data_IF_522169289418
#
_entry.id   IF_522169289418
#
_cell.length_a   1.000
_cell.length_b   1.000
_cell.length_c   1.000
_cell.angle_alpha   90.00
_cell.angle_beta   90.00
_cell.angle_gamma   90.00
#
_symmetry.space_group_name_H-M   'P 1'
#
loop_
_entity.id
_entity.type
_entity.pdbx_description
1 polymer ?
#
# COMPACT_ATOMS: atom_id res chain seq x y z
N UNK A 1 -80.29 82.27 -55.14
CA UNK A 1 -80.75 83.10 -56.13
C UNK A 1 -81.43 84.51 -55.65
N UNK A 2 -81.78 85.03 -54.87
CA UNK A 2 -81.92 86.28 -54.13
C UNK A 2 -81.13 87.75 -54.76
N UNK A 3 -79.38 87.35 -55.07
CA UNK A 3 -78.21 88.07 -55.58
C UNK A 3 -78.66 87.99 -57.15
N UNK A 4 -79.24 87.11 -57.54
CA UNK A 4 -79.14 87.33 -59.04
C UNK A 4 -80.40 88.31 -59.66
N UNK A 5 -81.58 87.47 -59.06
CA UNK A 5 -82.63 88.43 -59.17
C UNK A 5 -82.66 90.11 -58.81
N UNK A 6 -82.14 90.57 -57.75
CA UNK A 6 -81.75 92.04 -57.57
C UNK A 6 -80.49 92.37 -58.41
N UNK A 7 -79.83 91.77 -59.02
CA UNK A 7 -79.44 92.86 -59.90
C UNK A 7 -79.86 92.23 -61.37
N UNK A 8 -80.75 91.12 -61.77
CA UNK A 8 -81.40 91.12 -63.14
C UNK A 8 -82.46 92.50 -63.38
N UNK A 9 -83.05 92.73 -61.82
CA UNK A 9 -84.21 93.97 -62.04
C UNK A 9 -83.21 95.07 -62.38
N UNK A 10 -82.47 95.55 -61.33
CA UNK A 10 -81.38 96.53 -61.74
C UNK A 10 -80.68 96.99 -62.64
N UNK A 11 -80.33 95.82 -63.71
CA UNK A 11 -80.22 96.12 -65.23
C UNK A 11 -81.02 96.15 -66.34
N UNK A 12 -82.33 95.71 -65.76
CA UNK A 12 -83.33 95.57 -66.84
C UNK A 12 -84.52 97.06 -66.46
N UNK A 13 -84.22 97.35 -65.20
CA UNK A 13 -84.58 98.62 -65.18
C UNK A 13 -83.53 99.85 -65.89
N UNK A 14 -82.42 99.82 -65.73
CA UNK A 14 -81.55 101.04 -65.92
C UNK A 14 -81.05 100.48 -67.30
N UNK A 15 -81.20 99.32 -67.45
CA UNK A 15 -81.10 99.13 -69.86
C UNK A 15 -82.78 99.44 -70.05
N UNK A 16 -83.95 99.70 -69.84
CA UNK A 16 -84.91 100.43 -69.51
C UNK A 16 -84.93 101.67 -70.05
N UNK A 17 -84.01 102.55 -69.45
CA UNK A 17 -83.98 104.10 -68.70
C UNK A 17 -83.24 104.64 -69.61
N UNK A 18 -82.12 103.68 -69.67
CA UNK A 18 -80.91 104.05 -71.03
C UNK A 18 -81.61 104.03 -72.68
N UNK A 19 -81.95 102.98 -72.82
CA UNK A 19 -82.66 102.66 -74.11
C UNK A 19 -83.62 103.93 -74.60
N UNK A 20 -84.53 104.05 -73.57
CA UNK A 20 -85.25 105.31 -73.57
C UNK A 20 -84.47 106.91 -73.90
N UNK A 21 -83.59 106.55 -72.84
CA UNK A 21 -83.04 108.26 -73.08
C UNK A 21 -81.82 108.35 -74.11
N UNK A 22 -81.64 107.03 -74.78
CA UNK A 22 -80.80 106.90 -76.40
C UNK A 22 -82.00 107.23 -77.10
N UNK A 23 -82.96 106.82 -77.64
CA UNK A 23 -84.04 106.78 -78.42
C UNK A 23 -84.51 108.40 -78.30
N UNK A 24 -85.07 109.29 -76.79
CA UNK A 24 -85.51 110.42 -76.90
C UNK A 24 -83.98 111.36 -77.30
N UNK A 25 -82.89 110.77 -77.31
CA UNK A 25 -81.44 111.83 -77.56
C UNK A 25 -81.84 112.08 -79.08
N UNK A 26 -81.49 110.25 -79.68
CA UNK A 26 -81.67 110.03 -81.31
C UNK A 26 -82.57 110.89 -82.05
N UNK A 27 -83.90 111.38 -81.61
CA UNK A 27 -85.56 111.75 -82.16
C UNK A 27 -84.94 112.94 -82.24
N UNK A 28 -84.19 113.90 -81.07
CA UNK A 28 -84.40 115.32 -80.82
C UNK A 28 -83.15 115.93 -81.68
N UNK A 29 -82.22 114.75 -81.51
CA UNK A 29 -81.36 115.36 -82.19
C UNK A 29 -81.48 115.80 -83.90
N UNK A 30 -82.39 114.86 -84.66
CA UNK A 30 -82.20 114.76 -85.27
C UNK A 30 -83.77 115.61 -86.54
N UNK A 31 -84.68 116.10 -85.34
CA UNK A 31 -85.49 117.59 -85.67
C UNK A 31 -84.70 118.87 -85.46
N UNK A 32 -83.42 119.13 -84.86
CA UNK A 32 -83.09 120.25 -84.32
C UNK A 32 -81.87 121.02 -85.55
N UNK A 33 -81.48 119.89 -87.05
CA UNK A 33 -80.45 120.18 -87.78
C UNK A 33 -79.53 120.74 -86.97
N UNK A 34 -78.73 120.06 -85.95
CA UNK A 34 -78.11 120.38 -85.31
C UNK A 34 -76.79 119.91 -86.04
N UNK A 35 -75.49 120.80 -86.79
CA UNK A 35 -74.80 120.97 -87.24
C UNK A 35 -73.58 120.41 -86.14
N UNK A 36 -72.78 119.22 -86.57
CA UNK A 36 -71.70 119.01 -85.37
C UNK A 36 -70.20 118.64 -85.98
N UNK A 37 -69.78 119.87 -85.66
CA UNK A 37 -68.15 120.35 -86.79
C UNK A 37 -68.79 120.09 -88.43
N UNK A 38 -69.70 121.02 -88.76
CA UNK A 38 -69.74 121.48 -90.25
C UNK A 38 -70.60 119.98 -91.12
N UNK A 39 -70.67 118.78 -90.49
CA UNK A 39 -71.12 117.99 -91.16
C UNK A 39 -72.66 117.54 -91.34
N UNK A 40 -73.28 117.35 -92.66
CA UNK A 40 -74.35 117.50 -93.12
C UNK A 40 -75.29 116.44 -92.35
N UNK A 41 -76.57 117.32 -92.22
CA UNK A 41 -77.26 117.16 -90.23
C UNK A 41 -77.19 115.47 -90.20
N UNK A 42 -77.74 114.62 -91.22
CA UNK A 42 -77.90 112.98 -91.63
C UNK A 42 -77.08 112.03 -90.66
N UNK A 43 -75.54 112.95 -91.04
CA UNK A 43 -74.25 112.02 -90.20
C UNK A 43 -73.99 112.20 -89.19
N UNK A 44 -73.99 113.26 -88.52
CA UNK A 44 -73.84 113.69 -87.15
C UNK A 44 -74.64 112.97 -86.22
N UNK A 45 -75.61 112.65 -86.43
CA UNK A 45 -76.98 111.92 -85.78
C UNK A 45 -76.50 110.47 -85.53
N UNK A 46 -75.57 109.82 -86.64
CA UNK A 46 -74.93 108.40 -86.57
C UNK A 46 -74.24 108.15 -85.99
N UNK A 47 -73.06 108.83 -85.60
CA UNK A 47 -71.73 108.89 -84.81
C UNK A 47 -72.30 109.53 -83.37
N UNK A 48 -72.87 110.42 -83.41
CA UNK A 48 -73.64 110.63 -81.52
C UNK A 48 -74.26 109.48 -81.26
N UNK A 49 -74.60 108.34 -82.05
CA UNK A 49 -75.22 107.37 -81.80
C UNK A 49 -74.28 106.16 -81.54
N UNK A 50 -73.53 105.97 -81.97
CA UNK A 50 -72.39 104.77 -82.26
C UNK A 50 -71.37 105.69 -80.89
N UNK A 51 -71.40 106.85 -80.43
CA UNK A 51 -70.90 107.21 -79.44
C UNK A 51 -70.83 106.87 -78.08
N UNK A 52 -72.98 107.13 -78.23
CA UNK A 52 -73.61 106.87 -76.95
C UNK A 52 -73.83 105.40 -76.64
N UNK A 53 -73.78 104.07 -77.92
CA UNK A 53 -73.85 102.72 -77.67
C UNK A 53 -72.53 102.40 -77.14
N UNK A 54 -71.30 103.08 -77.39
CA UNK A 54 -70.35 102.64 -76.34
C UNK A 54 -70.22 103.00 -75.03
N UNK A 55 -70.81 104.37 -74.85
CA UNK A 55 -70.32 104.79 -73.47
C UNK A 55 -71.47 103.83 -72.61
N UNK A 56 -72.92 103.67 -73.64
CA UNK A 56 -73.45 102.36 -72.55
C UNK A 56 -73.04 101.35 -72.42
N UNK A 57 -72.38 100.36 -73.13
CA UNK A 57 -71.18 99.35 -72.81
C UNK A 57 -70.46 99.15 -71.92
N UNK A 58 -69.77 100.33 -72.00
CA UNK A 58 -68.68 101.00 -70.94
C UNK A 58 -69.31 101.17 -69.56
N UNK A 59 -70.31 102.13 -69.69
CA UNK A 59 -71.21 102.04 -68.41
C UNK A 59 -71.63 100.88 -67.73
N UNK A 60 -72.29 100.05 -68.72
CA UNK A 60 -72.61 98.52 -68.28
C UNK A 60 -71.69 97.83 -67.45
N UNK A 61 -70.66 97.46 -68.15
CA UNK A 61 -69.10 96.97 -67.96
C UNK A 61 -68.83 97.30 -66.33
N UNK A 62 -68.97 99.18 -66.04
CA UNK A 62 -68.23 99.44 -65.13
C UNK A 62 -69.15 98.95 -64.18
N UNK A 63 -70.68 99.27 -64.42
CA UNK A 63 -71.45 98.58 -63.27
C UNK A 63 -71.59 97.38 -62.59
N UNK A 64 -71.53 96.35 -63.78
CA UNK A 64 -71.34 94.91 -63.61
C UNK A 64 -69.92 94.44 -62.36
N UNK A 65 -68.94 95.62 -62.60
CA UNK A 65 -67.38 95.17 -61.91
C UNK A 65 -67.21 95.95 -60.75
N UNK A 66 -68.33 97.22 -60.39
CA UNK A 66 -68.43 97.61 -59.04
C UNK A 66 -69.39 96.66 -58.40
N UNK A 67 -70.77 96.35 -59.11
CA UNK A 67 -71.72 95.82 -58.17
C UNK A 67 -71.64 93.74 -58.22
N UNK A 68 -70.98 93.35 -58.88
CA UNK A 68 -70.47 92.08 -58.54
C UNK A 68 -69.30 91.81 -58.53
N UNK A 69 -68.64 91.03 -57.59
CA UNK A 69 -67.15 90.31 -57.00
C UNK A 69 -66.92 89.32 -57.71
N UNK A 70 -67.54 88.85 -58.69
CA UNK A 70 -67.57 87.45 -59.19
C UNK A 70 -66.92 88.05 -61.07
N UNK A 71 -67.59 89.32 -61.36
CA UNK A 71 -67.10 89.96 -62.46
C UNK A 71 -65.61 90.52 -62.67
N UNK A 72 -65.47 91.32 -61.11
CA UNK A 72 -64.17 92.00 -60.84
C UNK A 72 -63.02 90.57 -61.26
N UNK A 73 -63.40 89.38 -60.45
CA UNK A 73 -62.22 88.50 -60.26
C UNK A 73 -62.27 87.68 -61.77
N UNK A 74 -63.07 87.64 -62.31
CA UNK A 74 -62.87 87.56 -64.14
C UNK A 74 -62.33 88.05 -64.43
N UNK A 75 -62.68 89.46 -64.15
CA UNK A 75 -61.36 90.60 -65.64
C UNK A 75 -60.13 91.00 -64.76
N UNK A 76 -59.78 90.63 -63.17
CA UNK A 76 -58.99 91.57 -63.10
C UNK A 76 -58.19 90.26 -62.01
N UNK A 77 -58.57 89.67 -61.48
CA UNK A 77 -58.30 88.25 -60.24
C UNK A 77 -57.32 86.57 -60.85
N UNK A 78 -57.57 86.63 -62.42
CA UNK A 78 -56.96 85.40 -63.34
C UNK A 78 -55.23 85.06 -62.87
N UNK A 79 -54.59 86.56 -62.39
CA UNK A 79 -53.57 86.23 -62.00
C UNK A 79 -52.88 85.72 -60.34
N UNK A 80 -54.14 86.46 -59.41
CA UNK A 80 -54.25 86.23 -58.26
C UNK A 80 -54.71 84.76 -57.85
N UNK A 81 -55.60 84.36 -58.33
CA UNK A 81 -56.26 82.83 -58.29
C UNK A 81 -55.03 81.85 -58.75
N UNK A 82 -54.30 82.34 -60.16
CA UNK A 82 -52.81 81.48 -60.36
C UNK A 82 -51.94 81.33 -59.25
N UNK A 83 -51.63 82.35 -58.68
CA UNK A 83 -50.57 82.84 -57.95
C UNK A 83 -51.22 81.93 -56.36
N UNK A 84 -52.08 81.99 -56.12
CA UNK A 84 -52.49 81.09 -54.92
C UNK A 84 -52.86 79.72 -55.15
N UNK A 85 -53.10 79.29 -56.18
CA UNK A 85 -53.36 77.56 -56.40
C UNK A 85 -51.72 77.13 -56.72
N UNK A 86 -50.68 78.42 -57.35
CA UNK A 86 -49.34 77.40 -57.59
C UNK A 86 -48.63 77.42 -55.57
N UNK A 87 -49.37 78.68 -55.06
CA UNK A 87 -48.40 78.56 -53.62
C UNK A 87 -49.13 77.65 -53.00
N UNK A 88 -50.33 77.59 -53.09
CA UNK A 88 -51.04 76.06 -52.61
C UNK A 88 -50.66 74.40 -52.61
N UNK A 89 -50.57 74.46 -54.06
CA UNK A 89 -50.03 73.48 -54.59
C UNK A 89 -48.65 73.33 -54.38
N UNK A 90 -47.60 74.49 -54.04
CA UNK A 90 -46.22 73.99 -53.28
C UNK A 90 -46.15 73.72 -51.95
N UNK A 91 -47.10 74.73 -51.05
CA UNK A 91 -47.40 74.19 -49.96
C UNK A 91 -47.69 72.68 -49.34
N UNK A 92 -48.79 72.21 -50.73
CA UNK A 92 -49.13 70.86 -50.14
C UNK A 92 -48.25 70.06 -50.81
N UNK A 93 -47.51 70.10 -51.54
CA UNK A 93 -45.86 69.78 -52.09
C UNK A 93 -45.30 69.20 -51.25
N UNK A 94 -45.03 70.59 -50.26
CA UNK A 94 -43.80 71.04 -48.84
C UNK A 94 -44.26 70.19 -48.19
N UNK A 95 -45.60 70.05 -47.66
CA UNK A 95 -46.33 69.04 -46.62
C UNK A 95 -46.05 67.61 -47.03
N UNK A 96 -46.92 67.38 -47.75
CA UNK A 96 -46.87 65.69 -48.62
C UNK A 96 -45.37 65.54 -48.60
N UNK A 97 -44.28 65.58 -48.38
CA UNK A 97 -42.88 65.71 -49.02
C UNK A 97 -42.67 65.91 -47.33
N UNK A 98 -42.85 66.32 -46.24
CA UNK A 98 -42.78 66.09 -44.94
C UNK A 98 -43.59 65.26 -44.43
N UNK A 99 -44.44 64.52 -44.37
CA UNK A 99 -45.19 63.78 -44.24
C UNK A 99 -44.35 61.98 -44.74
N UNK A 100 -44.18 62.44 -45.55
CA UNK A 100 -43.26 61.30 -46.52
C UNK A 100 -41.96 60.89 -45.61
N UNK A 101 -41.02 61.97 -45.09
CA UNK A 101 -39.76 62.17 -44.28
C UNK A 101 -40.29 61.45 -43.04
N UNK A 102 -41.47 61.94 -42.60
CA UNK A 102 -42.25 61.80 -41.33
C UNK A 102 -42.33 60.27 -41.35
N UNK A 103 -43.31 59.71 -41.71
CA UNK A 103 -42.94 58.43 -42.12
C UNK A 103 -42.16 57.85 -42.09
N UNK A 104 -40.73 57.72 -43.27
CA UNK A 104 -39.57 57.37 -43.29
C UNK A 104 -39.04 56.96 -41.94
N UNK A 105 -39.01 58.25 -41.16
CA UNK A 105 -38.40 58.48 -39.86
C UNK A 105 -38.89 57.47 -39.18
N UNK A 106 -40.28 57.49 -38.79
CA UNK A 106 -41.12 56.88 -37.81
C UNK A 106 -40.22 54.98 -38.31
N UNK A 107 -40.44 54.16 -39.70
CA UNK A 107 -40.52 53.40 -39.80
C UNK A 107 -38.64 53.06 -39.62
N UNK A 108 -37.89 54.08 -39.67
CA UNK A 108 -36.67 53.63 -39.22
C UNK A 108 -36.16 53.45 -37.78
N UNK A 109 -37.29 54.50 -37.06
CA UNK A 109 -37.44 54.09 -35.74
C UNK A 109 -37.60 52.94 -34.98
N UNK A 110 -39.26 52.65 -35.86
CA UNK A 110 -39.66 51.45 -35.15
C UNK A 110 -38.77 50.50 -35.79
N UNK A 111 -37.54 50.23 -36.57
CA UNK A 111 -36.78 48.87 -37.08
C UNK A 111 -35.98 49.10 -35.69
N UNK A 112 -35.25 49.91 -35.95
CA UNK A 112 -34.31 50.45 -34.35
C UNK A 112 -34.84 50.08 -33.18
N UNK A 113 -35.94 50.37 -32.92
CA UNK A 113 -36.51 49.72 -31.86
C UNK A 113 -36.71 48.32 -31.28
N UNK A 114 -37.15 47.66 -32.77
CA UNK A 114 -37.34 46.07 -32.75
C UNK A 114 -35.68 45.61 -32.87
N UNK A 115 -34.82 46.16 -33.50
CA UNK A 115 -33.32 45.57 -33.27
C UNK A 115 -33.05 45.35 -32.07
N UNK A 116 -32.98 46.83 -31.30
CA UNK A 116 -32.74 46.67 -29.72
C UNK A 116 -33.49 45.89 -28.96
N UNK A 117 -34.85 46.40 -29.16
CA UNK A 117 -35.43 44.93 -28.31
C UNK A 117 -35.00 43.27 -28.74
N UNK A 118 -34.88 43.19 -29.63
CA UNK A 118 -34.18 41.50 -29.79
C UNK A 118 -33.33 41.77 -29.56
N UNK A 119 -32.29 42.77 -29.32
CA UNK A 119 -30.97 42.83 -28.61
C UNK A 119 -30.89 42.51 -26.96
N UNK A 120 -32.12 43.44 -26.40
CA UNK A 120 -31.90 42.88 -25.05
C UNK A 120 -32.39 41.78 -24.95
N UNK A 121 -33.17 41.06 -25.20
CA UNK A 121 -34.14 39.93 -25.40
C UNK A 121 -32.36 38.81 -25.48
N UNK A 122 -31.36 38.88 -26.18
CA UNK A 122 -30.77 38.43 -26.12
C UNK A 122 -29.42 38.40 -25.23
N UNK A 123 -28.85 39.61 -24.70
CA UNK A 123 -28.13 39.75 -23.64
C UNK A 123 -28.83 39.58 -22.35
N UNK A 124 -30.36 39.59 -22.60
CA UNK A 124 -31.10 38.48 -21.19
C UNK A 124 -30.91 37.63 -20.96
N UNK A 125 -30.96 36.15 -21.99
CA UNK A 125 -30.69 35.26 -22.18
C UNK A 125 -29.27 34.59 -21.82
N UNK A 126 -28.58 35.55 -22.16
CA UNK A 126 -26.96 35.30 -22.10
C UNK A 126 -26.88 35.73 -20.51
N UNK A 127 -27.10 36.75 -20.04
CA UNK A 127 -26.95 37.23 -18.70
C UNK A 127 -27.28 35.70 -17.89
N UNK A 128 -28.77 35.30 -18.15
CA UNK A 128 -29.49 34.05 -17.69
C UNK A 128 -28.91 32.76 -17.49
N UNK A 129 -27.60 32.73 -18.55
CA UNK A 129 -26.63 31.36 -18.64
C UNK A 129 -25.67 31.80 -18.46
N UNK A 130 -25.09 32.65 -18.25
CA UNK A 130 -24.05 33.01 -17.07
C UNK A 130 -24.19 32.98 -15.98
N UNK A 131 -25.23 33.51 -15.50
CA UNK A 131 -25.50 33.43 -13.93
C UNK A 131 -25.60 32.21 -13.42
N UNK A 132 -26.50 31.31 -14.51
CA UNK A 132 -26.44 29.73 -14.46
C UNK A 132 -24.96 28.93 -14.28
N UNK A 133 -24.56 29.39 -15.39
CA UNK A 133 -22.41 28.99 -15.04
C UNK A 133 -22.10 29.27 -14.06
N UNK A 134 -22.40 30.41 -13.67
CA UNK A 134 -21.52 31.19 -12.35
C UNK A 134 -22.22 30.18 -10.86
N UNK A 135 -23.36 30.21 -10.71
CA UNK A 135 -23.99 29.61 -9.68
C UNK A 135 -23.40 27.94 -9.56
N UNK A 136 -23.41 27.35 -10.68
CA UNK A 136 -22.62 26.26 -11.09
C UNK A 136 -21.55 26.02 -10.65
N UNK A 137 -20.27 26.86 -11.42
CA UNK A 137 -19.04 27.03 -10.76
C UNK A 137 -18.60 27.16 -9.28
N UNK A 138 -19.55 28.17 -8.92
CA UNK A 138 -19.30 28.25 -7.33
C UNK A 138 -19.65 27.09 -6.33
N UNK A 139 -20.61 26.37 -6.78
CA UNK A 139 -21.25 24.88 -6.61
C UNK A 139 -20.20 23.95 -6.39
N UNK A 140 -19.19 24.05 -7.58
CA UNK A 140 -18.19 22.92 -8.09
C UNK A 140 -17.05 23.60 -6.90
N UNK A 141 -16.89 25.07 -6.41
CA UNK A 141 -15.56 25.38 -6.13
C UNK A 141 -15.51 24.69 -4.79
N UNK A 142 -17.19 25.24 -4.35
CA UNK A 142 -17.34 24.93 -2.72
C UNK A 142 -17.23 23.44 -2.90
N UNK A 143 -17.58 22.75 -3.42
CA UNK A 143 -17.49 21.35 -3.45
C UNK A 143 -16.16 20.62 -3.26
N UNK A 144 -15.52 21.01 -4.00
CA UNK A 144 -14.35 21.21 -4.26
C UNK A 144 -13.13 21.36 -3.01
N UNK A 145 -13.64 22.59 -2.07
CA UNK A 145 -13.01 22.71 -0.90
C UNK A 145 -13.45 22.18 0.07
N UNK A 146 -14.43 21.51 0.07
CA UNK A 146 -14.88 20.35 0.73
C UNK A 146 -14.24 19.06 1.01
N UNK A 147 -13.92 18.40 -0.27
CA UNK A 147 -13.07 17.50 -0.88
C UNK A 147 -11.58 17.51 -0.54
N UNK A 148 -10.92 19.05 -0.27
CA UNK A 148 -9.88 19.52 0.05
C UNK A 148 -9.08 19.18 1.42
N UNK A 149 -10.15 20.03 1.77
CA UNK A 149 -10.59 19.78 2.96
C UNK A 149 -10.55 18.34 4.26
N UNK A 150 -11.28 17.16 3.78
CA UNK A 150 -11.44 16.22 3.95
C UNK A 150 -9.87 15.28 3.85
N UNK A 151 -9.24 16.10 2.56
CA UNK A 151 -8.12 14.95 2.06
C UNK A 151 -7.05 15.46 3.10
N UNK A 152 -6.88 16.92 3.53
CA UNK A 152 -5.95 17.51 4.41
C UNK A 152 -6.31 16.83 5.56
N UNK A 153 -7.70 16.48 6.25
CA UNK A 153 -7.60 15.76 7.36
C UNK A 153 -7.12 13.96 7.01
N UNK A 154 -7.41 13.16 6.20
CA UNK A 154 -6.92 11.99 6.09
C UNK A 154 -5.57 12.38 6.17
N UNK A 155 -4.85 12.99 4.98
CA UNK A 155 -3.23 13.05 5.13
C UNK A 155 -3.13 13.04 6.29
N UNK A 156 -3.33 13.86 7.44
CA UNK A 156 -3.01 14.46 8.94
C UNK A 156 -2.90 12.96 9.50
N UNK A 157 -3.93 12.33 9.41
CA UNK A 157 -4.49 11.06 9.99
C UNK A 157 -3.25 10.18 9.78
N UNK A 158 -3.19 10.00 8.47
CA UNK A 158 -2.05 9.09 7.67
C UNK A 158 -0.91 9.08 8.20
N UNK A 159 -0.53 10.39 8.37
CA UNK A 159 1.39 11.45 9.01
C UNK A 159 0.69 11.07 10.27
N UNK A 160 0.23 10.82 10.76
CA UNK A 160 0.36 10.17 12.29
C UNK A 160 0.63 9.25 12.55
N UNK A 161 -0.60 8.17 11.92
CA UNK A 161 -0.20 6.78 11.71
C UNK A 161 1.19 6.35 11.43
N UNK A 162 1.74 7.09 10.83
CA UNK A 162 2.84 6.79 10.15
C UNK A 162 3.94 6.89 11.53
N UNK A 163 3.74 8.03 11.95
CA UNK A 163 4.85 8.58 13.08
C UNK A 163 4.50 7.45 14.16
N UNK A 164 3.50 6.69 14.57
CA UNK A 164 3.14 5.77 15.71
C UNK A 164 3.50 4.55 15.10
N UNK A 165 3.72 4.38 13.85
CA UNK A 165 4.26 2.89 13.31
C UNK A 165 5.70 3.22 13.35
N UNK A 166 6.41 3.96 13.13
CA UNK A 166 7.55 4.58 13.31
C UNK A 166 8.22 4.12 14.68
N UNK A 167 7.51 4.92 15.45
CA UNK A 167 7.73 4.46 17.18
C UNK A 167 7.81 3.18 17.87
N UNK A 168 6.47 2.80 17.19
CA UNK A 168 6.17 1.39 17.41
C UNK A 168 7.41 0.41 16.86
N UNK A 169 7.89 0.34 15.71
CA UNK A 169 9.13 -0.29 14.67
C UNK A 169 10.68 -0.32 16.21
N UNK A 170 10.76 0.62 15.90
CA UNK A 170 11.81 1.27 17.23
C UNK A 170 11.69 0.73 18.24
N UNK A 171 10.17 0.78 18.70
CA UNK A 171 10.37 -0.07 20.24
C UNK A 171 10.43 -1.78 19.91
N UNK A 172 9.89 -2.09 18.77
CA UNK A 172 10.29 -3.29 18.26
C UNK A 172 11.59 -4.30 18.10
N UNK A 173 12.42 -2.88 17.31
CA UNK A 173 13.95 -3.56 17.05
C UNK A 173 14.96 -3.72 18.60
N UNK A 174 14.33 -2.41 19.39
CA UNK A 174 14.89 -2.02 20.73
C UNK A 174 14.61 -3.74 21.61
N UNK A 175 13.26 -3.97 21.52
CA UNK A 175 12.82 -5.55 22.13
C UNK A 175 14.15 -6.33 21.90
N UNK A 176 13.79 -6.99 20.65
CA UNK A 176 15.03 -7.83 19.65
C UNK A 176 15.95 -7.82 20.00
N UNK A 177 16.68 -6.47 20.21
CA UNK A 177 18.31 -6.22 20.53
C UNK A 177 18.46 -6.83 22.05
N UNK A 178 17.62 -6.36 23.02
CA UNK A 178 17.07 -6.48 24.43
C UNK A 178 17.40 -8.39 24.44
N UNK A 179 16.61 -9.09 23.84
CA UNK A 179 15.87 -10.59 23.59
C UNK A 179 17.31 -11.13 23.02
N UNK A 180 17.92 -10.95 22.35
CA UNK A 180 18.91 -11.04 21.79
C UNK A 180 20.30 -11.33 22.53
N UNK A 181 20.44 -10.34 23.38
CA UNK A 181 21.42 -9.86 24.37
C UNK A 181 21.21 -10.92 25.61
N UNK A 182 19.84 -11.09 26.12
CA UNK A 182 19.26 -11.80 27.06
C UNK A 182 19.76 -13.48 26.46
N UNK A 183 19.25 -13.83 25.36
CA UNK A 183 19.63 -15.15 24.91
C UNK A 183 21.27 -15.21 25.18
N UNK A 184 21.44 -14.44 24.84
CA UNK A 184 23.65 -14.62 24.73
C UNK A 184 24.29 -14.79 26.11
N UNK A 185 23.43 -14.03 26.69
CA UNK A 185 23.98 -14.05 28.20
C UNK A 185 23.13 -15.67 29.14
N UNK A 186 22.04 -16.31 28.70
CA UNK A 186 21.95 -17.30 29.24
C UNK A 186 22.20 -18.55 28.62
N UNK A 187 22.96 -18.08 27.25
CA UNK A 187 23.73 -19.33 26.93
C UNK A 187 25.15 -19.30 27.50
N UNK A 188 25.79 -17.99 27.71
CA UNK A 188 27.09 -17.96 28.39
C UNK A 188 26.42 -18.51 29.81
N UNK A 189 25.60 -18.33 30.34
CA UNK A 189 25.33 -19.05 31.84
C UNK A 189 25.54 -20.18 32.23
N UNK A 190 24.80 -20.89 30.95
CA UNK A 190 24.39 -22.25 30.63
C UNK A 190 25.93 -23.12 30.58
N UNK A 191 27.20 -22.27 29.36
CA UNK A 191 28.03 -22.76 30.20
C UNK A 191 28.55 -22.83 31.44
N UNK A 192 29.06 -21.45 31.44
CA UNK A 192 29.52 -21.56 33.00
C UNK A 192 28.99 -22.90 33.89
N UNK A 193 27.58 -22.95 33.85
CA UNK A 193 26.80 -23.72 35.28
C UNK A 193 27.20 -24.80 34.48
N UNK A 194 27.29 -25.79 33.81
CA UNK A 194 27.80 -27.05 33.11
C UNK A 194 29.11 -26.85 33.43
N UNK A 195 30.24 -26.05 33.47
CA UNK A 195 31.87 -26.47 33.84
C UNK A 195 31.26 -26.77 35.26
N UNK A 196 30.43 -26.44 36.06
CA UNK A 196 30.47 -27.16 37.73
C UNK A 196 30.52 -28.12 37.71
N UNK A 197 31.91 -29.18 37.53
CA UNK A 197 32.55 -30.47 38.11
C UNK A 197 31.35 -31.55 37.74
N UNK A 198 31.70 -32.15 36.61
CA UNK A 198 31.05 -33.28 36.13
C UNK A 198 31.52 -34.42 37.07
N UNK A 199 31.23 -34.93 37.93
CA UNK A 199 31.24 -36.20 38.65
C UNK A 199 31.35 -37.32 38.29
N UNK A 200 30.58 -37.49 37.31
CA UNK A 200 30.80 -39.03 36.44
C UNK A 200 30.45 -39.15 35.32
N UNK A 201 30.84 -39.13 34.34
CA UNK A 201 30.67 -38.90 32.56
C UNK A 201 29.62 -40.21 32.10
N UNK A 202 29.11 -39.57 30.67
CA UNK A 202 28.42 -40.95 30.63
C UNK A 202 28.80 -42.33 30.26
N UNK A 203 28.11 -43.48 30.50
CA UNK A 203 28.62 -44.58 30.58
C UNK A 203 29.43 -45.24 31.15
N UNK A 204 30.00 -44.21 32.47
CA UNK A 204 30.95 -44.74 33.84
C UNK A 204 30.03 -45.33 34.74
N UNK A 205 30.93 -46.84 34.69
CA UNK A 205 30.27 -47.46 35.94
C UNK A 205 29.90 -47.21 36.96
N UNK A 206 28.96 -47.31 37.43
CA UNK A 206 28.57 -46.83 38.95
C UNK A 206 28.71 -47.77 39.97
N UNK A 207 27.83 -48.79 39.74
CA UNK A 207 28.30 -50.28 40.60
C UNK A 207 27.75 -51.35 39.65
N UNK A 208 28.19 -52.32 40.54
CA UNK A 208 28.31 -53.87 39.78
C UNK A 208 28.35 -54.56 40.75
N UNK A 209 27.04 -55.39 40.57
CA UNK A 209 26.71 -56.55 41.13
C UNK A 209 26.55 -57.97 40.69
N UNK A 210 26.92 -59.28 41.54
CA UNK A 210 26.51 -60.94 40.81
C UNK A 210 25.28 -61.22 41.82
N UNK A 211 24.27 -61.84 40.55
CA UNK A 211 23.17 -62.34 41.08
C UNK A 211 22.95 -63.74 41.10
N UNK A 212 23.10 -64.37 41.69
CA UNK A 212 22.91 -65.83 41.60
C UNK A 212 21.38 -66.46 40.67
N UNK A 213 21.62 -67.46 40.12
CA UNK A 213 20.52 -68.02 39.41
C UNK A 213 19.57 -68.51 40.04
N UNK A 214 17.96 -68.96 39.80
CA UNK A 214 16.79 -69.37 40.42
C UNK A 214 16.87 -68.58 41.47
N UNK A 215 16.32 -66.93 41.50
CA UNK A 215 15.48 -66.47 42.32
C UNK A 215 14.31 -66.41 42.31
N UNK A 216 13.49 -66.14 43.23
CA UNK A 216 11.99 -65.56 42.75
C UNK A 216 11.93 -64.66 42.31
N UNK A 217 10.54 -64.30 41.62
CA UNK A 217 10.40 -62.96 41.21
C UNK A 217 10.45 -61.97 42.07
N UNK A 218 9.81 -62.30 43.33
CA UNK A 218 10.08 -60.69 44.73
C UNK A 218 11.63 -60.84 44.82
N UNK A 219 12.11 -61.89 45.01
CA UNK A 219 13.64 -62.10 45.27
C UNK A 219 14.58 -61.19 44.26
N UNK A 220 14.31 -61.08 42.95
CA UNK A 220 14.92 -60.67 41.95
C UNK A 220 14.72 -59.52 41.93
N UNK A 221 13.52 -58.83 41.83
CA UNK A 221 13.10 -57.78 41.95
C UNK A 221 13.76 -56.78 43.29
N UNK A 222 13.90 -57.39 44.66
CA UNK A 222 15.02 -57.25 46.12
C UNK A 222 15.77 -56.76 45.16
N UNK A 223 16.48 -57.62 44.28
CA UNK A 223 18.06 -57.73 44.57
C UNK A 223 18.15 -56.87 43.45
N UNK A 224 17.19 -55.96 42.56
CA UNK A 224 17.41 -54.97 41.70
C UNK A 224 17.66 -54.21 42.71
N UNK A 225 16.21 -53.83 43.25
CA UNK A 225 16.21 -52.59 44.29
C UNK A 225 17.30 -52.44 45.05
N UNK A 226 17.62 -53.29 45.83
CA UNK A 226 19.00 -53.01 46.49
C UNK A 226 20.36 -52.78 45.73
N UNK A 227 20.19 -53.31 44.42
CA UNK A 227 21.42 -53.00 43.77
C UNK A 227 21.57 -51.06 43.36
N UNK A 228 19.83 -51.01 43.10
CA UNK A 228 19.81 -49.53 42.63
C UNK A 228 20.31 -48.64 44.44
N UNK A 229 19.89 -48.96 45.13
CA UNK A 229 19.98 -48.58 46.65
C UNK A 229 21.10 -48.37 47.14
N UNK A 230 21.91 -49.14 46.72
CA UNK A 230 23.47 -49.67 46.98
C UNK A 230 24.49 -48.16 46.29
N UNK A 231 24.04 -48.31 44.61
CA UNK A 231 23.77 -47.29 43.69
C UNK A 231 24.00 -45.78 43.92
N UNK A 232 22.82 -45.62 44.63
CA UNK A 232 22.43 -44.33 44.88
C UNK A 232 23.46 -43.74 46.63
N UNK A 233 23.88 -44.54 47.29
CA UNK A 233 24.20 -44.69 48.15
C UNK A 233 26.01 -43.98 47.90
N UNK A 234 26.62 -44.84 47.16
CA UNK A 234 27.83 -44.75 46.66
C UNK A 234 27.84 -43.46 45.78
N UNK A 235 26.84 -43.22 44.79
CA UNK A 235 26.78 -41.90 44.34
C UNK A 235 26.45 -40.36 45.36
N UNK A 236 25.63 -40.64 46.04
CA UNK A 236 25.47 -39.59 47.48
C UNK A 236 26.90 -39.33 48.08
N UNK A 237 27.43 -39.92 48.58
CA UNK A 237 29.04 -39.88 49.28
C UNK A 237 29.92 -39.38 48.31
N UNK A 238 29.84 -39.30 47.00
CA UNK A 238 30.72 -38.91 45.85
C UNK A 238 30.11 -37.18 45.71
N UNK A 239 28.78 -37.40 45.89
CA UNK A 239 28.01 -35.98 45.68
C UNK A 239 28.86 -35.12 47.35
N UNK A 240 28.88 -35.67 48.03
CA UNK A 240 29.03 -34.58 49.43
C UNK A 240 27.58 -34.55 50.43
N UNK A 241 26.61 -34.99 49.73
CA UNK A 241 25.09 -35.31 50.05
C UNK A 241 24.96 -35.89 51.47
N UNK A 242 24.86 -35.74 52.49
CA UNK A 242 24.92 -36.22 53.54
C UNK A 242 23.15 -36.45 54.05
N UNK A 243 22.58 -37.89 54.08
CA UNK A 243 21.68 -38.46 54.10
C UNK A 243 20.33 -38.00 54.27
N UNK A 244 19.71 -37.40 53.30
CA UNK A 244 18.45 -36.46 53.45
C UNK A 244 17.31 -37.45 53.16
N UNK A 245 17.32 -38.78 53.28
CA UNK A 245 16.57 -39.86 52.69
C UNK A 245 15.95 -39.79 50.98
N UNK A 246 16.90 -39.21 50.21
CA UNK A 246 16.41 -38.55 48.95
C UNK A 246 16.86 -39.22 48.28
N UNK A 247 16.37 -40.03 46.62
CA UNK A 247 17.09 -40.64 45.86
C UNK A 247 18.03 -39.46 44.92
N UNK A 248 18.66 -40.00 44.23
CA UNK A 248 19.10 -38.57 43.92
C UNK A 248 19.92 -39.70 42.66
N UNK A 249 19.70 -40.75 42.56
CA UNK A 249 19.64 -42.09 40.88
C UNK A 249 18.43 -42.51 40.58
N UNK A 250 17.92 -41.78 39.45
CA UNK A 250 16.77 -42.39 39.04
C UNK A 250 16.97 -43.11 37.56
N UNK A 251 16.57 -44.90 37.36
CA UNK A 251 16.46 -45.59 36.30
C UNK A 251 15.24 -45.10 36.18
N UNK A 252 14.69 -45.55 34.43
CA UNK A 252 13.94 -45.85 34.60
C UNK A 252 13.18 -46.72 34.45
N UNK A 253 11.88 -47.26 35.01
CA UNK A 253 10.90 -48.32 35.19
C UNK A 253 11.01 -49.06 34.16
N UNK A 254 10.91 -49.08 33.30
CA UNK A 254 10.79 -50.08 31.74
C UNK A 254 12.50 -50.56 31.96
N UNK A 255 13.74 -50.15 32.34
CA UNK A 255 14.54 -50.92 32.22
C UNK A 255 14.89 -51.29 33.31
N UNK A 256 14.01 -51.05 34.79
CA UNK A 256 14.31 -51.99 36.02
C UNK A 256 13.01 -53.30 36.00
N UNK A 257 11.98 -53.73 35.16
CA UNK A 257 11.49 -54.29 34.71
C UNK A 257 12.18 -55.34 33.51
N UNK A 258 12.69 -55.17 32.52
CA UNK A 258 13.66 -55.67 31.70
C UNK A 258 14.72 -56.15 32.25
N UNK A 259 15.43 -55.83 33.15
CA UNK A 259 16.65 -56.12 33.74
C UNK A 259 15.91 -57.15 34.69
N UNK A 260 14.91 -56.84 35.43
CA UNK A 260 14.40 -58.26 36.35
C UNK A 260 13.87 -59.14 35.64
N UNK A 261 13.09 -59.19 34.67
CA UNK A 261 12.79 -60.26 33.75
C UNK A 261 13.99 -61.13 33.05
N UNK A 262 15.16 -60.53 33.05
CA UNK A 262 16.43 -61.22 32.47
C UNK A 262 17.03 -61.76 33.96
N UNK A 263 17.33 -61.69 34.92
CA UNK A 263 17.21 -62.31 36.26
C UNK A 263 16.33 -63.28 36.77
N UNK A 264 15.02 -63.15 36.11
CA UNK A 264 14.09 -64.18 36.43
C UNK A 264 14.20 -65.33 35.77
N UNK A 265 14.68 -65.13 34.61
CA UNK A 265 15.06 -66.35 33.26
C UNK A 265 16.10 -66.63 33.24
N UNK A 266 16.99 -66.11 34.17
CA UNK A 266 18.28 -66.80 33.98
C UNK A 266 18.41 -68.48 34.90
N UNK A 267 19.63 -69.00 34.01
CA UNK A 267 19.81 -70.35 34.72
C UNK A 267 21.03 -70.29 35.06
N UNK A 268 22.34 -69.19 34.91
CA UNK A 268 23.33 -69.10 34.99
C UNK A 268 23.37 -67.71 36.09
N UNK A 269 24.29 -67.35 36.70
CA UNK A 269 24.95 -66.49 37.50
C UNK A 269 24.61 -64.91 36.52
N UNK A 270 24.28 -64.02 36.56
CA UNK A 270 23.89 -63.00 35.67
C UNK A 270 24.85 -61.86 36.19
N UNK A 271 25.13 -60.87 35.90
CA UNK A 271 26.03 -59.30 36.42
C UNK A 271 25.34 -58.62 36.08
N UNK A 272 24.50 -57.84 36.67
CA UNK A 272 23.88 -56.41 36.81
C UNK A 272 24.95 -55.17 37.10
N UNK A 273 25.10 -54.65 35.92
CA UNK A 273 25.83 -53.13 36.22
C UNK A 273 24.71 -52.04 36.12
N UNK A 274 24.91 -50.76 36.82
CA UNK A 274 24.38 -49.60 37.15
C UNK A 274 25.64 -48.54 36.04
N UNK A 275 25.41 -48.19 35.18
CA UNK A 275 26.14 -46.94 34.43
C UNK A 275 25.22 -45.75 34.31
N UNK A 276 25.98 -44.37 34.09
CA UNK A 276 25.42 -43.68 34.48
C UNK A 276 24.84 -43.20 32.56
N UNK A 277 23.58 -42.66 32.88
CA UNK A 277 22.80 -42.94 31.16
C UNK A 277 23.08 -41.65 30.68
N UNK A 278 23.56 -40.60 31.31
CA UNK A 278 24.48 -39.34 30.87
C UNK A 278 25.70 -38.48 32.18
N UNK A 279 25.52 -37.23 31.22
CA UNK A 279 26.65 -36.87 32.44
C UNK A 279 25.97 -36.59 34.05
N UNK A 280 26.37 -36.70 35.04
CA UNK A 280 25.89 -36.72 35.87
C UNK A 280 27.03 -35.49 36.94
N UNK A 281 25.98 -34.45 37.20
CA UNK A 281 26.18 -33.12 37.60
C UNK A 281 26.03 -33.24 39.29
N UNK A 282 26.59 -32.26 39.82
CA UNK A 282 26.40 -31.95 41.26
C UNK A 282 25.03 -30.99 41.26
N UNK A 283 23.92 -31.48 41.98
CA UNK A 283 22.59 -30.46 42.49
C UNK A 283 21.25 -31.18 41.04
N UNK A 284 21.75 -32.05 40.40
CA UNK A 284 20.54 -32.35 38.78
C UNK A 284 20.40 -34.06 39.30
N UNK A 285 19.31 -34.76 39.10
CA UNK A 285 19.02 -35.83 39.07
C UNK A 285 20.07 -36.88 38.53
N UNK A 286 20.66 -37.55 38.95
CA UNK A 286 21.90 -38.92 38.44
C UNK A 286 20.82 -39.83 37.59
N UNK A 287 20.95 -39.60 36.59
CA UNK A 287 20.02 -40.56 35.14
C UNK A 287 20.92 -41.56 35.51
N UNK A 288 20.44 -43.07 35.26
CA UNK A 288 21.18 -44.42 34.89
C UNK A 288 20.79 -45.47 35.00
N UNK A 289 21.17 -46.14 33.59
CA UNK A 289 21.15 -47.35 33.25
C UNK A 289 21.49 -48.86 33.94
N UNK A 290 20.80 -49.88 33.80
CA UNK A 290 21.24 -51.43 34.18
C UNK A 290 21.20 -52.01 33.09
N UNK A 291 22.29 -52.92 33.05
CA UNK A 291 22.60 -53.62 32.10
C UNK A 291 22.52 -54.83 32.44
N UNK A 292 22.41 -56.01 32.45
CA UNK A 292 22.20 -57.40 32.61
C UNK A 292 22.80 -58.04 31.85
N UNK A 293 23.50 -58.74 32.17
CA UNK A 293 24.57 -60.19 30.95
C UNK A 293 24.67 -61.26 31.99
N UNK A 294 25.35 -62.60 31.06
CA UNK A 294 25.39 -63.59 32.05
C UNK A 294 27.13 -63.49 32.45
N UNK A 295 27.33 -63.97 34.08
CA UNK A 295 28.81 -64.39 34.28
C UNK A 295 28.81 -65.51 33.16
N UNK A 296 30.25 -65.10 32.51
CA UNK A 296 30.92 -66.15 32.05
C UNK A 296 32.59 -66.34 32.84
N UNK A 297 33.03 -67.54 32.94
CA UNK A 297 34.19 -68.04 33.11
C UNK A 297 34.80 -67.90 31.83
N UNK A 298 36.09 -67.18 31.96
CA UNK A 298 36.96 -66.36 30.81
C UNK A 298 38.29 -67.38 31.00
N UNK A 299 38.99 -67.21 32.02
CA UNK A 299 40.19 -67.55 32.07
C UNK A 299 40.69 -68.67 33.58
N UNK A 300 41.42 -69.45 33.66
CA UNK A 300 41.55 -70.48 34.96
C UNK A 300 43.02 -69.77 35.56
N UNK A 301 43.25 -69.72 36.86
CA UNK A 301 44.18 -69.23 37.12
C UNK A 301 46.01 -70.03 36.65
N UNK A 302 46.24 -68.87 36.24
CA UNK A 302 47.38 -69.58 35.71
C UNK A 302 47.44 -69.84 33.84
N UNK A 303 46.29 -69.59 33.93
CA UNK A 303 46.06 -69.59 31.87
C UNK A 303 46.90 -68.44 31.28
N UNK A 304 47.47 -68.76 30.51
CA UNK A 304 48.56 -67.63 29.64
C UNK A 304 47.58 -67.04 28.72
N UNK A 305 47.15 -65.46 28.86
CA UNK A 305 46.08 -64.57 28.11
C UNK A 305 46.84 -64.44 26.47
N UNK A 306 48.19 -63.90 26.52
CA UNK A 306 48.97 -64.02 25.35
C UNK A 306 50.62 -63.80 25.95
N UNK A 307 51.02 -64.67 25.09
CA UNK A 307 52.44 -64.84 24.60
C UNK A 307 52.89 -64.49 23.42
N UNK A 308 54.38 -63.54 23.40
CA UNK A 308 55.40 -63.26 22.22
C UNK A 308 56.70 -63.30 22.39
N UNK A 309 57.14 -63.11 21.51
CA UNK A 309 58.75 -63.26 21.69
C UNK A 309 59.22 -61.68 21.02
N UNK A 310 59.82 -60.91 22.12
CA UNK A 310 60.49 -59.35 21.18
C UNK A 310 61.63 -58.97 21.69
N UNK A 311 62.35 -58.11 21.19
CA UNK A 311 63.86 -57.99 20.88
C UNK A 311 64.01 -57.06 22.37
N UNK A 312 64.89 -57.78 23.10
CA UNK A 312 65.51 -56.98 24.48
C UNK A 312 66.18 -55.99 24.00
N UNK A 313 66.29 -54.54 24.44
CA UNK A 313 67.44 -53.74 25.06
C UNK A 313 66.77 -52.35 24.84
N UNK A 314 67.23 -51.43 24.16
CA UNK A 314 66.38 -49.93 24.03
C UNK A 314 64.34 -49.74 23.61
N UNK A 315 64.18 -50.96 23.33
CA UNK A 315 62.58 -50.54 22.74
C UNK A 315 61.87 -51.48 23.80
N UNK A 316 61.94 -51.62 24.68
CA UNK A 316 61.27 -52.84 25.52
C UNK A 316 60.37 -52.12 26.18
N UNK A 317 60.35 -50.87 26.25
CA UNK A 317 59.25 -49.98 26.80
C UNK A 317 57.81 -49.94 25.77
N UNK A 318 58.57 -49.63 24.20
CA UNK A 318 57.15 -49.51 23.49
C UNK A 318 56.82 -51.24 23.07
N UNK A 319 57.88 -51.79 22.91
CA UNK A 319 57.51 -53.01 22.78
C UNK A 319 56.18 -53.59 24.07
N UNK A 320 56.77 -53.26 25.29
CA UNK A 320 55.98 -53.91 26.09
C UNK A 320 54.80 -53.03 26.19
N UNK A 321 54.72 -52.05 25.81
CA UNK A 321 53.40 -51.18 25.58
C UNK A 321 52.50 -51.99 24.56
N UNK A 322 52.86 -52.03 23.18
CA UNK A 322 52.43 -53.07 22.09
C UNK A 322 51.69 -54.95 22.75
N UNK A 323 52.69 -55.36 23.36
CA UNK A 323 51.84 -56.28 23.95
C UNK A 323 50.72 -56.18 25.03
N UNK A 324 51.02 -55.67 25.99
CA UNK A 324 50.30 -54.93 26.77
C UNK A 324 48.29 -54.84 26.01
N UNK A 325 48.70 -53.88 24.75
CA UNK A 325 47.61 -53.97 23.94
C UNK A 325 46.97 -54.78 23.55
N UNK A 326 48.04 -55.76 22.89
CA UNK A 326 47.55 -57.89 22.26
C UNK A 326 47.16 -58.17 23.31
N UNK A 327 47.08 -58.16 24.54
CA UNK A 327 46.95 -59.26 25.88
C UNK A 327 45.57 -58.50 25.95
N UNK A 328 45.07 -57.01 25.93
CA UNK A 328 43.95 -56.44 26.10
C UNK A 328 43.08 -56.91 25.35
N UNK A 329 43.10 -57.12 23.41
CA UNK A 329 42.39 -56.93 22.98
C UNK A 329 42.36 -58.99 22.55
N UNK A 330 43.54 -59.26 23.08
CA UNK A 330 43.03 -60.63 23.03
C UNK A 330 41.75 -61.43 24.33
N UNK A 331 41.96 -61.17 25.35
CA UNK A 331 41.09 -61.15 26.55
C UNK A 331 39.70 -60.44 26.51
N UNK A 332 39.79 -59.74 25.78
CA UNK A 332 38.34 -59.37 25.19
C UNK A 332 37.84 -59.47 24.15
N UNK A 333 38.50 -60.02 22.76
CA UNK A 333 37.99 -61.46 22.32
C UNK A 333 37.14 -62.76 23.08
N UNK A 334 38.15 -63.09 23.95
CA UNK A 334 37.61 -64.16 24.94
C UNK A 334 36.13 -64.10 25.64
N UNK A 335 36.45 -62.45 25.98
CA UNK A 335 34.77 -62.35 26.39
C UNK A 335 34.91 -61.37 27.76
N UNK A 336 36.13 -61.26 28.01
CA UNK A 336 36.05 -59.84 29.21
C UNK A 336 35.30 -58.88 28.99
N UNK A 337 34.30 -58.06 29.84
CA UNK A 337 34.17 -56.58 29.69
C UNK A 337 35.16 -56.24 30.10
N UNK A 338 35.72 -54.66 28.93
CA UNK A 338 36.55 -53.64 28.97
C UNK A 338 35.83 -53.05 30.14
N UNK A 339 36.47 -51.80 31.05
CA UNK A 339 36.13 -50.77 31.95
C UNK A 339 35.96 -49.93 30.70
N UNK A 340 34.53 -48.95 31.23
CA UNK A 340 33.71 -48.22 29.98
C UNK A 340 34.39 -47.05 29.98
N UNK A 341 35.53 -46.37 30.71
CA UNK A 341 35.93 -45.07 30.94
C UNK A 341 37.28 -45.49 29.86
N UNK A 342 38.37 -46.47 30.64
CA UNK A 342 39.72 -46.34 30.17
C UNK A 342 39.48 -47.51 28.89
N UNK A 343 39.29 -48.14 28.62
CA UNK A 343 38.99 -49.17 27.54
C UNK A 343 39.70 -50.98 28.29
N UNK A 344 39.72 -50.90 29.36
CA UNK A 344 41.54 -51.56 29.83
C UNK A 344 40.42 -52.94 30.16
N UNK A 345 41.20 -53.87 30.20
CA UNK A 345 40.31 -54.90 30.90
C UNK A 345 40.92 -55.32 32.20
N UNK A 346 41.85 -55.15 32.55
CA UNK A 346 42.84 -55.55 33.56
C UNK A 346 43.71 -54.66 34.25
N UNK A 347 44.26 -55.17 35.37
CA UNK A 347 45.26 -54.52 36.37
C UNK A 347 46.46 -54.81 36.21
N UNK A 348 47.87 -54.28 36.19
CA UNK A 348 49.27 -54.52 36.32
C UNK A 348 50.20 -53.44 37.33
N UNK A 349 50.29 -54.38 38.64
CA UNK A 349 50.87 -53.29 39.64
C UNK A 349 51.71 -52.41 38.83
N UNK A 350 51.91 -51.51 39.03
CA UNK A 350 53.20 -50.56 38.06
C UNK A 350 54.64 -50.86 38.46
N UNK A 351 54.84 -51.29 39.57
CA UNK A 351 56.10 -51.75 40.08
C UNK A 351 56.42 -53.24 39.44
N UNK A 352 55.48 -54.16 38.93
CA UNK A 352 55.52 -55.38 38.22
C UNK A 352 56.05 -54.85 36.65
N UNK A 353 55.43 -53.99 36.31
CA UNK A 353 55.15 -53.43 34.82
C UNK A 353 57.10 -52.87 34.50
N UNK A 354 57.05 -51.81 35.63
CA UNK A 354 58.53 -51.30 35.76
C UNK A 354 59.44 -52.31 35.77
N UNK A 355 59.40 -53.08 36.90
CA UNK A 355 60.41 -54.32 36.85
C UNK A 355 60.41 -54.99 35.48
N UNK A 356 59.56 -55.64 34.74
CA UNK A 356 59.92 -56.00 34.07
C UNK A 356 60.23 -55.08 32.39
N UNK A 357 59.75 -54.33 32.24
CA UNK A 357 60.53 -53.52 31.31
C UNK A 357 61.87 -53.06 31.81
N UNK A 358 62.53 -52.88 32.97
CA UNK A 358 63.80 -52.73 32.82
C UNK A 358 64.98 -54.43 32.75
N UNK A 359 64.36 -55.71 33.09
CA UNK A 359 64.44 -56.84 32.86
C UNK A 359 64.84 -57.49 31.31
N UNK A 360 63.71 -56.75 30.83
CA UNK A 360 63.43 -56.66 29.18
C UNK A 360 64.53 -55.60 28.98
N UNK A 361 64.86 -54.30 28.89
CA UNK A 361 66.15 -53.76 28.69
C UNK A 361 67.77 -54.18 28.96
N UNK A 362 67.25 -54.77 29.97
CA UNK A 362 69.13 -55.57 30.85
C UNK A 362 69.19 -56.69 29.55
N UNK A 363 68.30 -57.15 28.97
CA UNK A 363 68.93 -58.69 28.22
C UNK A 363 68.71 -58.28 26.72
N UNK A 364 70.12 -58.52 26.13
CA UNK A 364 70.24 -58.63 24.65
C UNK A 364 70.04 -59.53 24.23
N UNK A 365 69.06 -59.31 22.85
CA UNK A 365 68.84 -60.68 22.21
C UNK A 365 66.75 -60.76 22.00
N UNK A 366 66.46 -61.75 21.76
CA UNK A 366 64.95 -62.52 21.36
C UNK A 366 64.57 -62.52 23.03
N UNK A 367 63.67 -62.28 23.61
CA UNK A 367 62.97 -62.73 24.91
C UNK A 367 61.50 -63.07 24.88
N UNK A 368 61.12 -64.00 25.00
CA UNK A 368 59.90 -64.64 25.47
C UNK A 368 59.30 -64.06 26.44
N UNK A 369 58.35 -63.61 26.33
CA UNK A 369 57.41 -62.77 27.25
C UNK A 369 55.96 -62.98 27.74
N UNK A 370 55.31 -63.82 28.10
CA UNK A 370 53.85 -64.41 28.44
C UNK A 370 53.13 -63.60 29.73
N UNK A 371 51.84 -63.62 29.47
CA UNK A 371 51.07 -62.32 30.43
C UNK A 371 49.94 -63.20 30.83
N UNK A 372 50.08 -64.07 31.87
CA UNK A 372 49.22 -65.07 32.30
C UNK A 372 48.16 -64.48 33.50
N UNK A 373 47.23 -65.15 33.99
CA UNK A 373 46.10 -64.42 34.85
C UNK A 373 46.46 -65.19 36.06
N UNK A 374 46.66 -64.20 37.44
CA UNK A 374 46.66 -64.21 38.40
C UNK A 374 45.45 -64.82 39.17
N UNK A 375 44.69 -65.77 39.38
CA UNK A 375 43.61 -65.97 39.82
C UNK A 375 42.21 -66.08 38.75
N UNK A 376 41.25 -67.10 39.30
CA UNK A 376 40.18 -67.29 38.17
C UNK A 376 39.41 -65.83 37.97
N UNK A 377 39.21 -65.79 36.27
CA UNK A 377 38.85 -64.58 36.07
C UNK A 377 37.35 -64.51 34.98
N UNK A 378 36.33 -63.96 35.68
CA UNK A 378 35.49 -64.07 34.91
C UNK A 378 35.07 -62.99 34.06
N UNK A 379 33.69 -62.67 33.33
CA UNK A 379 33.46 -61.81 32.31
C UNK A 379 33.25 -60.50 33.10
N UNK A 380 32.80 -60.49 34.36
CA UNK A 380 32.92 -59.25 35.15
C UNK A 380 33.79 -58.65 35.57
N UNK A 381 35.05 -59.02 36.20
CA UNK A 381 36.33 -58.82 37.28
C UNK A 381 37.56 -58.23 36.12
N UNK A 382 38.42 -57.12 36.53
CA UNK A 382 39.40 -57.08 36.39
C UNK A 382 40.36 -58.13 36.16
N UNK A 383 40.80 -58.15 35.29
CA UNK A 383 42.12 -59.31 34.58
C UNK A 383 43.41 -59.04 35.68
N UNK A 384 43.52 -59.44 36.83
CA UNK A 384 44.89 -60.01 37.27
C UNK A 384 46.00 -60.49 36.61
N UNK A 385 47.03 -59.39 35.95
CA UNK A 385 47.72 -59.90 35.27
C UNK A 385 49.30 -59.94 35.63
N UNK A 386 49.77 -61.33 36.22
CA UNK A 386 50.86 -61.60 35.88
C UNK A 386 51.86 -61.51 34.75
N UNK A 387 53.24 -61.45 34.58
CA UNK A 387 54.34 -61.24 33.43
C UNK A 387 55.78 -62.57 33.47
N UNK A 388 55.50 -63.02 32.75
CA UNK A 388 56.53 -64.22 32.96
C UNK A 388 57.55 -63.76 31.97
N UNK A 389 58.58 -63.56 31.83
CA UNK A 389 60.03 -62.88 31.02
C UNK A 389 61.13 -64.17 31.48
N UNK A 390 61.18 -65.03 30.14
CA UNK A 390 62.54 -66.01 29.33
C UNK A 390 63.18 -65.41 28.61
N UNK A 391 64.37 -65.64 28.59
CA UNK A 391 65.57 -65.38 27.63
C UNK A 391 65.36 -66.60 26.66
N UNK A 392 65.64 -66.40 25.60
CA UNK A 392 65.54 -67.45 24.45
C UNK A 392 67.24 -67.84 24.18
N UNK A 393 67.36 -69.24 24.23
CA UNK A 393 68.84 -69.32 24.01
C UNK A 393 69.21 -68.95 22.63
N UNK A 394 69.91 -68.09 22.24
CA UNK A 394 71.04 -67.99 21.58
C UNK A 394 71.14 -68.90 20.50
N UNK A 395 70.46 -69.33 19.27
CA UNK A 395 70.51 -70.64 18.33
C UNK A 395 71.76 -70.03 17.29
N UNK A 396 72.20 -68.78 17.22
CA UNK A 396 72.68 -68.31 16.02
C UNK A 396 74.49 -68.44 16.51
N UNK A 397 74.37 -68.81 17.43
CA UNK A 397 75.75 -69.25 18.48
C UNK A 397 76.41 -70.61 17.53
N UNK A 398 75.64 -71.55 17.36
CA UNK A 398 76.24 -73.25 16.88
C UNK A 398 76.72 -73.40 15.58
N UNK A 399 75.86 -71.95 14.75
CA UNK A 399 76.50 -72.02 13.25
C UNK A 399 77.33 -71.57 12.80
N UNK A 400 78.09 -70.74 13.99
CA UNK A 400 79.35 -69.77 13.19
C UNK A 400 80.46 -70.14 13.48
N UNK A 401 80.09 -71.27 14.61
CA UNK A 401 81.62 -73.01 14.66
C UNK A 401 81.85 -74.09 14.14
N UNK A 402 81.61 -74.02 12.48
CA UNK A 402 82.21 -74.80 11.81
C UNK A 402 82.40 -74.33 10.94
#
# INVERSE_FOLDING_TARGET
MLVGLKILIIIALMGGIIAYMGDKLGTKIGKRRMSLFGLRPKHTSIIVTIVTGLLVAAATVGVLTFTSQSVRTALFGMDKLRSDMKQLNEEVAAKTQELIRGKALLEQNKQELQERMNEIEQIRREVETTRAELESAQAAKDATEAELATLQSSYAQVSQKLTDLEATRAKMEAHIAELQNTQEQLQNGIIHLREGTILFQVDQLLAQAVVRPGLSEEDSHNAIKNIIDDTNQLVMRRLGITDTGQYVVYVDRQNVEIATQKLIGAKTPMVVQVVAAGNIIAGEPAVATIQVYPQQFIFKNGEVIHSTVMDGGSNAQSAMLQFLKQVNENAKAKGVIPDSLTGDIGTIPGDDLFAAIRRIGMMHGKVHVEAYVDGDTYSSGPVHIKLRITQMPDIDRKSRMQ
#
